data_IF_339328194068
#
_entry.id   IF_339328194068
#
_cell.length_a   1.000
_cell.length_b   1.000
_cell.length_c   1.000
_cell.angle_alpha   90.00
_cell.angle_beta   90.00
_cell.angle_gamma   90.00
#
_symmetry.space_group_name_H-M   'P 1'
#
loop_
_entity.id
_entity.type
_entity.pdbx_description
1 polymer ?
#
# COMPACT_ATOMS: atom_id res chain seq x y z
N UNK A 1 12.19 5.15 21.17
CA UNK A 1 11.87 4.47 19.71
C UNK A 1 10.49 4.29 18.94
N UNK A 2 10.90 6.15 17.97
CA UNK A 2 9.50 6.81 17.93
C UNK A 2 9.49 6.83 16.30
N UNK A 3 10.43 6.38 15.61
CA UNK A 3 10.58 6.92 13.95
C UNK A 3 10.15 5.86 13.15
N UNK A 4 10.14 4.56 13.26
CA UNK A 4 9.49 3.42 12.50
C UNK A 4 7.78 3.37 12.67
N UNK A 5 6.82 3.78 13.49
CA UNK A 5 5.79 3.67 14.09
C UNK A 5 4.64 4.08 12.76
N UNK A 6 5.28 5.59 12.32
CA UNK A 6 4.35 6.29 11.66
C UNK A 6 4.14 5.54 10.01
N UNK A 7 5.09 5.35 9.49
CA UNK A 7 5.34 4.49 8.05
C UNK A 7 4.54 3.43 8.30
N UNK A 8 5.12 2.57 9.37
CA UNK A 8 4.86 0.94 9.19
C UNK A 8 3.07 1.06 9.45
N UNK A 9 2.30 1.89 10.39
CA UNK A 9 1.11 2.08 10.75
C UNK A 9 0.71 2.59 9.32
N UNK A 10 0.90 3.22 8.53
CA UNK A 10 0.58 3.86 6.96
C UNK A 10 0.34 3.05 6.32
N UNK A 11 1.49 2.35 6.50
CA UNK A 11 1.57 0.54 5.26
C UNK A 11 0.60 -0.45 5.30
N UNK A 12 0.43 -0.68 6.94
CA UNK A 12 -0.36 -1.72 6.91
C UNK A 12 -2.03 -0.68 7.02
N UNK A 13 -2.01 0.27 7.01
CA UNK A 13 -3.66 0.71 6.94
C UNK A 13 -4.24 0.39 5.49
N UNK A 14 -2.92 1.23 4.49
CA UNK A 14 -3.31 0.82 3.08
C UNK A 14 -3.21 -0.51 2.95
N UNK A 15 -2.16 -1.37 3.13
CA UNK A 15 -2.66 -3.14 2.96
C UNK A 15 -4.08 -3.18 2.84
N UNK A 16 -4.39 -3.37 4.44
CA UNK A 16 -5.76 -3.87 4.92
C UNK A 16 -6.92 -3.08 3.79
N UNK A 17 -6.59 -2.07 3.67
CA UNK A 17 -7.90 -1.99 2.74
C UNK A 17 -7.95 -2.11 0.81
N UNK A 18 -6.43 -2.22 0.63
CA UNK A 18 -6.24 -2.86 -0.48
C UNK A 18 -6.69 -4.15 -0.66
N UNK A 19 -6.68 -4.86 0.58
CA UNK A 19 -7.13 -6.51 0.60
C UNK A 19 -8.78 -6.50 0.73
N UNK A 20 -9.67 -5.51 1.37
CA UNK A 20 -10.41 -5.34 1.54
C UNK A 20 -11.25 -4.85 0.14
N UNK A 21 -10.93 -4.81 -0.62
CA UNK A 21 -11.37 -4.47 -2.00
C UNK A 21 -11.32 -2.99 -2.39
N UNK A 22 -10.74 -2.02 -1.55
CA UNK A 22 -10.18 -1.19 -1.78
C UNK A 22 -8.92 -0.91 -3.06
N UNK A 23 -9.19 -1.13 -4.37
CA UNK A 23 -8.00 -1.37 -4.95
C UNK A 23 -8.42 0.18 -5.84
N UNK A 24 -8.49 0.99 -5.81
CA UNK A 24 -8.44 2.40 -6.11
C UNK A 24 -7.90 3.23 -5.32
N UNK A 25 -6.28 3.30 -5.83
CA UNK A 25 -5.70 4.33 -4.86
C UNK A 25 -6.22 5.81 -4.36
N UNK A 26 -6.64 6.42 -5.35
CA UNK A 26 -7.78 7.86 -5.32
C UNK A 26 -8.83 7.79 -3.83
N UNK A 27 -9.25 6.43 -4.11
CA UNK A 27 -10.30 6.34 -2.91
C UNK A 27 -9.59 5.70 -1.53
N UNK A 28 -8.48 4.95 -1.48
CA UNK A 28 -7.64 4.96 -0.08
C UNK A 28 -7.19 6.15 0.24
N UNK A 29 -6.89 7.27 -0.17
CA UNK A 29 -6.23 8.85 -0.30
C UNK A 29 -7.66 9.82 0.47
N UNK A 30 -8.63 9.12 -0.17
CA UNK A 30 -9.66 10.19 0.36
C UNK A 30 -10.24 9.43 2.00
N UNK A 31 -9.95 7.78 1.99
CA UNK A 31 -10.50 7.20 3.08
C UNK A 31 -9.30 7.89 4.54
N UNK A 32 -8.24 7.90 4.30
CA UNK A 32 -6.94 7.92 4.89
C UNK A 32 -6.36 9.17 5.11
N UNK A 33 -6.60 10.24 4.27
CA UNK A 33 -6.08 11.67 3.91
C UNK A 33 -4.23 11.63 3.95
N UNK A 34 -3.96 10.24 4.20
CA UNK A 34 -2.29 10.12 3.34
C UNK A 34 -2.17 10.45 2.02
N UNK A 35 -0.70 11.36 2.47
CA UNK A 35 -0.15 11.78 0.89
C UNK A 35 -0.73 10.68 -0.39
N UNK A 36 -0.68 11.86 -1.08
CA UNK A 36 -0.25 10.68 -2.70
C UNK A 36 0.54 9.76 -3.11
N UNK A 37 1.85 10.62 -2.78
CA UNK A 37 2.84 9.55 -2.93
C UNK A 37 3.41 8.61 -2.30
N UNK A 38 2.76 8.66 -0.70
CA UNK A 38 2.86 7.86 0.20
C UNK A 38 1.94 6.38 -0.05
N UNK A 39 0.60 6.88 -0.36
CA UNK A 39 -0.44 5.72 -1.10
C UNK A 39 -0.10 5.03 -2.69
N UNK A 40 0.78 5.64 -3.08
CA UNK A 40 0.65 5.11 -4.92
C UNK A 40 2.06 4.52 -4.39
N UNK A 41 3.27 4.70 -3.67
CA UNK A 41 4.40 3.61 -3.32
C UNK A 41 4.41 2.69 -3.01
N UNK A 42 3.15 2.49 -1.75
CA UNK A 42 2.51 1.48 -0.96
C UNK A 42 1.87 0.67 -2.04
N UNK A 43 0.92 0.89 -2.93
CA UNK A 43 0.39 0.59 -3.72
C UNK A 43 0.60 -0.76 -4.98
N UNK A 44 1.82 0.41 -5.40
CA UNK A 44 2.96 0.34 -6.66
C UNK A 44 3.82 -1.27 -6.09
N UNK A 45 4.45 -1.28 -4.58
CA UNK A 45 4.64 -2.63 -4.44
C UNK A 45 4.03 -3.51 -3.57
N UNK A 46 2.62 -3.19 -3.73
CA UNK A 46 1.50 -4.46 -3.10
C UNK A 46 1.64 -4.87 -4.54
N UNK A 47 1.24 -4.59 -5.75
CA UNK A 47 0.62 -4.54 -7.15
C UNK A 47 2.29 -5.08 -7.71
N UNK A 48 3.03 -5.03 -7.02
CA UNK A 48 4.52 -5.96 -7.16
C UNK A 48 5.11 -7.25 -6.45
N UNK A 49 4.07 -7.00 -5.13
CA UNK A 49 4.46 -8.35 -4.74
C UNK A 49 3.28 -9.53 -5.45
N UNK A 50 1.99 -8.69 -5.55
CA UNK A 50 1.24 -9.63 -6.25
C UNK A 50 1.36 -10.24 -7.68
N UNK A 51 2.28 -9.34 -8.52
CA UNK A 51 2.57 -9.56 -10.05
C UNK A 51 3.97 -10.50 -9.72
N UNK A 52 4.63 -10.45 -8.66
CA UNK A 52 5.84 -11.10 -8.29
C UNK A 52 5.85 -12.32 -7.87
N UNK A 53 4.59 -13.00 -7.67
CA UNK A 53 4.10 -14.36 -7.39
C UNK A 53 4.12 -14.85 -8.96
N UNK A 54 3.93 -14.24 -10.07
CA UNK A 54 3.88 -14.67 -11.89
C UNK A 54 5.22 -14.48 -12.00
N UNK A 55 6.52 -14.40 -11.75
CA UNK A 55 7.91 -14.67 -12.37
C UNK A 55 8.07 -16.45 -12.09
N UNK A 56 8.16 -16.55 -13.51
CA UNK A 56 9.19 -17.83 -13.42
C UNK A 56 10.46 -17.24 -13.30
N UNK A 57 11.39 -18.35 -12.43
CA UNK A 57 12.60 -18.62 -11.93
C UNK A 57 13.40 -18.50 -13.46
N UNK A 58 14.14 -17.52 -13.42
CA UNK A 58 15.62 -17.83 -14.05
C UNK A 58 16.46 -17.76 -13.10
#
# INVERSE_FOLDING_TARGET
MAATSVFETRRLTVKELWFNNVRKPTKIIKITGYPKSTVYNIVNRLKEMGNVEHLPRL
#
